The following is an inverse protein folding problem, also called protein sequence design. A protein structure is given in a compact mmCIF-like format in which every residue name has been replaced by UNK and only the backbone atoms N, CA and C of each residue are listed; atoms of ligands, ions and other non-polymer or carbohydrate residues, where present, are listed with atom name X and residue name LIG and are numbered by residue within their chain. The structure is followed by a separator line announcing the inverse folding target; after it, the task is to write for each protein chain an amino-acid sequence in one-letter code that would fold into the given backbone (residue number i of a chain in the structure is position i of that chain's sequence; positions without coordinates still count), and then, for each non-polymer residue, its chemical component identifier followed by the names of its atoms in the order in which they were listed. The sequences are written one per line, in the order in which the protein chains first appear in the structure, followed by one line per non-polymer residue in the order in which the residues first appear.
data_IF_586608455406
#
_entry.id   IF_586608455406
#
_cell.length_a   1.000
_cell.length_b   1.000
_cell.length_c   1.000
_cell.angle_alpha   90.00
_cell.angle_beta   90.00
_cell.angle_gamma   90.00
#
_symmetry.space_group_name_H-M   'P 1'
#
loop_
_entity.id
_entity.type
_entity.pdbx_description
1 polymer ?
#
# COMPACT_ATOMS: atom_id res chain seq x y z
N UNK A 1 -2.03 5.99 -12.09
CA UNK A 1 -1.66 5.36 -10.76
C UNK A 1 0.09 4.78 -11.65
N UNK A 2 1.19 4.99 -11.60
CA UNK A 2 2.77 4.58 -11.87
C UNK A 2 2.86 3.55 -12.42
N UNK A 3 2.71 2.46 -11.64
CA UNK A 3 2.92 1.15 -12.71
C UNK A 3 1.92 0.37 -13.49
N UNK A 4 0.16 1.30 -13.32
CA UNK A 4 -0.20 0.73 -14.50
C UNK A 4 -0.12 1.68 -15.63
N UNK A 5 0.56 2.96 -15.85
CA UNK A 5 0.67 3.97 -16.38
C UNK A 5 2.05 3.48 -17.61
N UNK A 6 2.91 2.81 -16.68
CA UNK A 6 3.87 2.37 -17.44
C UNK A 6 4.73 1.07 -17.95
N UNK A 7 3.43 0.21 -16.94
CA UNK A 7 3.43 -1.25 -17.41
C UNK A 7 4.72 -1.79 -16.32
N UNK A 8 5.45 -1.02 -15.57
CA UNK A 8 6.65 -1.42 -14.64
C UNK A 8 5.99 -2.31 -13.52
N UNK A 9 7.11 -3.65 -13.54
CA UNK A 9 6.64 -4.42 -12.21
C UNK A 9 6.58 -3.68 -10.58
N UNK A 10 5.64 -4.13 -10.08
CA UNK A 10 5.70 -3.91 -8.33
C UNK A 10 6.15 -4.90 -7.67
N UNK A 11 7.54 -4.37 -7.41
CA UNK A 11 8.11 -5.89 -6.08
C UNK A 11 8.08 -4.83 -4.68
N UNK A 12 7.43 -5.30 -4.15
CA UNK A 12 7.24 -5.23 -2.56
C UNK A 12 8.64 -5.27 -2.02
N UNK A 13 9.09 -3.98 -1.01
CA UNK A 13 10.31 -4.22 -0.48
C UNK A 13 10.05 -3.88 1.33
N UNK A 14 11.16 -4.65 2.15
CA UNK A 14 10.95 -4.47 3.55
C UNK A 14 12.52 -4.75 4.09
N UNK A 15 12.61 -3.93 5.28
CA UNK A 15 14.04 -4.18 5.92
C UNK A 15 13.53 -4.33 7.21
N UNK A 16 14.41 -5.53 8.06
CA UNK A 16 13.59 -5.96 9.44
C UNK A 16 14.83 -6.25 10.02
N UNK A 17 15.09 -5.79 11.06
CA UNK A 17 16.24 -5.64 12.17
C UNK A 17 15.76 -6.52 12.64
N UNK A 18 17.52 -7.49 13.06
CA UNK A 18 17.35 -8.59 14.00
C UNK A 18 17.96 -8.53 14.98
N UNK A 19 18.01 -9.14 15.99
CA UNK A 19 18.37 -9.61 17.27
C UNK A 19 19.96 -8.83 17.48
N UNK A 20 20.30 -9.93 16.45
CA UNK A 20 22.09 -9.01 16.60
C UNK A 20 22.72 -7.74 16.06
N UNK A 21 21.77 -6.79 16.09
CA UNK A 21 21.76 -5.59 15.61
C UNK A 21 22.05 -5.22 13.69
N UNK A 22 21.89 -6.69 12.82
CA UNK A 22 21.45 -6.27 11.65
C UNK A 22 20.52 -6.34 11.18
N UNK A 23 20.46 -5.98 9.82
CA UNK A 23 19.52 -5.66 8.71
C UNK A 23 19.25 -7.13 7.80
N UNK A 24 17.56 -7.07 7.52
CA UNK A 24 17.51 -8.16 6.46
C UNK A 24 17.09 -7.50 5.57
N UNK A 25 16.84 -7.79 4.42
CA UNK A 25 16.67 -7.07 3.11
C UNK A 25 15.47 -7.99 2.41
N UNK A 26 14.39 -7.18 2.19
CA UNK A 26 13.41 -8.76 1.92
C UNK A 26 12.57 -7.99 0.80
N UNK A 27 13.14 -8.93 -0.76
CA UNK A 27 12.38 -8.42 -2.06
C UNK A 27 12.09 -9.19 -2.32
N UNK A 28 10.34 -9.02 -1.73
CA UNK A 28 8.79 -10.12 -2.38
C UNK A 28 9.26 -9.99 -3.70
N UNK A 29 8.49 -11.53 -4.60
CA UNK A 29 7.85 -11.28 -5.83
C UNK A 29 7.22 -10.37 -6.12
N UNK A 30 6.92 -10.29 -7.50
CA UNK A 30 6.13 -9.50 -8.20
C UNK A 30 4.88 -9.44 -7.86
N UNK A 31 4.13 -7.70 -7.31
CA UNK A 31 2.61 -8.26 -7.73
C UNK A 31 1.66 -8.00 -8.62
N UNK A 32 0.86 -9.01 -9.14
CA UNK A 32 0.49 -8.84 -10.72
C UNK A 32 -0.54 -7.48 -10.35
N UNK A 33 -0.19 -6.87 -11.82
CA UNK A 33 -1.31 -6.07 -11.80
C UNK A 33 -2.67 -6.48 -12.30
N UNK A 34 -3.41 -6.01 -11.80
CA UNK A 34 -4.83 -5.79 -13.11
C UNK A 34 -5.33 -5.17 -13.78
N UNK A 35 -5.31 -5.05 -15.03
CA UNK A 35 -5.88 -4.31 -15.91
C UNK A 35 -6.95 -5.02 -17.04
N UNK A 36 -7.95 -4.24 -16.40
CA UNK A 36 -9.16 -4.94 -17.17
C UNK A 36 -10.08 -3.73 -17.77
N UNK A 37 -9.05 -2.76 -18.04
CA UNK A 37 -9.88 -1.78 -18.97
C UNK A 37 -10.42 -0.27 -17.88
N UNK A 38 -11.09 -1.39 -16.75
CA UNK A 38 -11.90 0.06 -16.15
C UNK A 38 -10.93 0.46 -15.27
N UNK A 39 -10.38 1.54 -15.81
CA UNK A 39 -8.83 2.07 -15.09
C UNK A 39 -9.56 2.58 -13.24
N UNK A 40 -10.58 2.89 -12.36
CA UNK A 40 -10.58 3.75 -11.61
C UNK A 40 -11.12 1.87 -10.29
N UNK A 41 -11.46 0.76 -11.49
CA UNK A 41 -11.54 -0.51 -10.81
C UNK A 41 -10.39 -0.98 -10.46
N UNK A 42 -9.43 -0.98 -11.13
CA UNK A 42 -8.26 -2.21 -11.62
C UNK A 42 -7.25 -1.12 -10.31
N UNK A 43 -7.09 0.44 -10.42
CA UNK A 43 -6.74 1.46 -9.39
C UNK A 43 -6.61 0.71 -7.81
N UNK A 44 -8.51 0.76 -7.95
CA UNK A 44 -8.77 0.01 -6.70
C UNK A 44 -8.39 -0.95 -6.21
N UNK A 45 -8.25 -1.98 -7.24
CA UNK A 45 -7.82 -3.65 -6.16
C UNK A 45 -6.35 -3.93 -6.84
N UNK A 46 -5.59 -3.43 -7.54
CA UNK A 46 -3.99 -2.89 -7.28
C UNK A 46 -3.60 -2.60 -6.08
N UNK A 47 -4.27 -1.24 -5.48
CA UNK A 47 -4.10 -0.85 -4.32
C UNK A 47 -4.51 -1.96 -3.04
N UNK A 48 -5.78 -2.62 -3.22
CA UNK A 48 -6.12 -3.53 -2.64
C UNK A 48 -4.63 -4.33 -2.41
N UNK A 49 -4.54 -4.83 -3.47
CA UNK A 49 -3.06 -6.27 -3.54
C UNK A 49 -1.88 -5.76 -2.33
N UNK A 50 -1.40 -4.38 -2.66
CA UNK A 50 -0.05 -3.59 -2.20
C UNK A 50 -0.58 -3.69 -0.85
N UNK A 51 -1.92 -3.24 -0.09
CA UNK A 51 -2.35 -2.80 1.48
C UNK A 51 -1.70 -4.33 1.65
N UNK A 52 -2.44 -5.22 1.08
CA UNK A 52 -2.46 -7.02 1.39
C UNK A 52 -1.04 -7.69 1.77
N UNK A 53 0.23 -7.00 1.05
CA UNK A 53 1.53 -7.30 1.17
C UNK A 53 2.10 -6.56 2.31
N UNK A 54 1.78 -5.45 2.69
CA UNK A 54 2.20 -4.47 3.69
C UNK A 54 1.27 -5.20 5.30
N UNK A 55 0.18 -5.57 5.05
CA UNK A 55 -0.48 -5.83 5.95
C UNK A 55 -0.36 -7.21 6.66
N UNK A 56 0.32 -8.36 5.35
CA UNK A 56 1.09 -9.65 6.33
C UNK A 56 2.33 -9.28 6.74
N UNK A 57 3.40 -8.14 6.42
CA UNK A 57 4.19 -7.84 7.19
C UNK A 57 4.04 -6.91 8.37
N UNK A 58 3.30 -6.13 8.51
CA UNK A 58 2.84 -5.57 9.51
C UNK A 58 2.11 -6.69 10.84
N UNK A 59 1.23 -7.75 10.70
CA UNK A 59 1.15 -9.05 11.26
C UNK A 59 2.35 -9.74 11.55
N UNK A 60 3.40 -10.29 10.41
CA UNK A 60 4.21 -10.73 10.99
C UNK A 60 5.70 -10.27 11.88
N UNK A 61 5.74 -8.83 12.18
CA UNK A 61 6.35 -8.07 12.83
C UNK A 61 5.99 -6.78 13.15
N UNK A 62 4.38 -6.85 14.06
CA UNK A 62 4.36 -5.28 14.82
C UNK A 62 5.24 -4.46 15.48
N UNK A 63 6.11 -5.57 16.28
CA UNK A 63 6.34 -4.04 16.63
C UNK A 63 7.69 -3.05 16.23
N UNK A 64 8.09 -3.53 14.75
CA UNK A 64 9.19 -3.19 13.54
C UNK A 64 8.11 -1.90 13.25
N UNK A 65 6.96 -1.95 12.81
CA UNK A 65 5.84 -1.03 12.12
C UNK A 65 6.20 0.36 12.91
N UNK A 66 6.16 1.58 11.71
CA UNK A 66 6.14 3.13 12.30
C UNK A 66 5.01 3.92 12.99
N UNK A 67 4.16 2.61 14.22
CA UNK A 67 3.21 3.26 14.55
C UNK A 67 3.00 4.88 14.40
N UNK A 68 3.92 5.41 15.00
CA UNK A 68 3.58 7.04 15.17
C UNK A 68 3.28 7.70 14.18
N UNK A 69 2.91 7.20 12.79
CA UNK A 69 2.13 7.70 11.39
C UNK A 69 0.87 7.43 11.98
N UNK A 70 -0.15 8.95 12.19
CA UNK A 70 -1.31 9.13 12.15
C UNK A 70 -2.04 8.23 10.54
N UNK A 71 -1.88 7.42 10.33
CA UNK A 71 -2.30 6.57 9.25
C UNK A 71 -4.11 6.61 9.04
N UNK A 72 -4.90 6.58 10.13
CA UNK A 72 -5.82 6.86 9.32
C UNK A 72 -6.93 7.96 9.72
N UNK A 73 -5.74 9.09 9.70
CA UNK A 73 -6.37 11.01 9.56
C UNK A 73 -7.41 10.81 8.97
N UNK A 74 -7.14 10.55 7.87
CA UNK A 74 -8.33 10.82 6.65
C UNK A 74 -9.39 10.25 7.01
N UNK A 75 -10.28 10.35 7.24
CA UNK A 75 -11.52 9.34 7.69
C UNK A 75 -12.63 9.38 5.98
N UNK A 76 -13.77 8.51 6.53
CA UNK A 76 -14.61 8.34 5.25
C UNK A 76 -15.33 9.67 5.22
N UNK A 77 -16.12 10.15 6.13
CA UNK A 77 -16.84 11.26 6.72
C UNK A 77 -15.85 12.59 5.96
N UNK A 78 -14.50 12.73 6.01
CA UNK A 78 -13.86 13.97 5.85
C UNK A 78 -13.80 13.95 4.67
N UNK A 79 -14.02 12.73 3.84
CA UNK A 79 -13.55 12.37 2.13
C UNK A 79 -15.39 12.86 1.31
N UNK A 80 -16.24 12.79 2.42
CA UNK A 80 -17.55 12.70 1.70
C UNK A 80 -17.89 14.45 1.75
N UNK A 81 -17.95 14.90 2.96
CA UNK A 81 -17.45 16.44 2.70
C UNK A 81 -16.90 17.01 1.51
N UNK A 82 -15.58 16.60 1.33
CA UNK A 82 -14.67 17.18 0.51
C UNK A 82 -15.58 16.78 -0.94
N UNK A 83 -15.84 15.61 -1.38
CA UNK A 83 -16.65 15.35 -2.27
C UNK A 83 -18.00 16.14 -2.66
N UNK A 84 -18.24 16.68 -1.34
CA UNK A 84 -20.19 17.38 -1.57
C UNK A 84 -19.03 19.03 -1.95
N UNK A 85 -18.02 19.67 -1.41
CA UNK A 85 -17.75 20.95 -1.53
C UNK A 85 -16.92 21.29 -2.64
N UNK A 86 -16.61 19.70 -3.23
CA UNK A 86 -15.76 20.14 -4.93
C UNK A 86 -17.29 20.09 -6.00
N UNK A 87 -18.44 19.67 -5.38
CA UNK A 87 -20.02 19.51 -6.62
C UNK A 87 -20.65 20.63 -6.28
N UNK A 88 -20.13 21.58 -5.69
CA UNK A 88 -20.80 23.50 -5.22
C UNK A 88 -19.83 24.03 -5.97
#
# INVERSE_FOLDING_TARGET
MLAMDSGAPVLPMFYLKKPDNTYEFIIEKEIPLVMTGNRRQDMEENTRRFHGVIEKYIKMYPTQWVWMHNRWKTTPEMVEKKKKAKVK
#
